data_IF_391581177894
#
_entry.id   IF_391581177894
#
_cell.length_a   1.000
_cell.length_b   1.000
_cell.length_c   1.000
_cell.angle_alpha   90.00
_cell.angle_beta   90.00
_cell.angle_gamma   90.00
#
_symmetry.space_group_name_H-M   'P 1'
#
loop_
_entity.id
_entity.type
_entity.pdbx_description
1 polymer ?
#
# COMPACT_ATOMS: atom_id res chain seq x y z
N UNK A 1 -17.88 -19.96 17.47
CA UNK A 1 -16.73 -20.06 16.89
C UNK A 1 -17.21 -20.68 15.45
N UNK A 2 -16.05 -19.67 14.28
CA UNK A 2 -15.88 -20.13 13.00
C UNK A 2 -15.49 -21.32 12.79
N UNK A 3 -16.58 -22.07 12.65
CA UNK A 3 -15.20 -23.69 12.59
C UNK A 3 -14.35 -23.41 11.01
N UNK A 4 -12.79 -24.02 11.40
CA UNK A 4 -12.10 -23.65 10.45
C UNK A 4 -12.72 -24.72 9.31
N UNK A 5 -12.45 -23.92 8.06
CA UNK A 5 -12.73 -24.75 7.07
C UNK A 5 -11.56 -25.80 6.81
N UNK A 6 -11.96 -27.09 6.97
CA UNK A 6 -10.91 -27.93 6.38
C UNK A 6 -10.81 -27.76 4.97
N UNK A 7 -9.33 -28.17 4.27
CA UNK A 7 -9.05 -28.05 2.87
C UNK A 7 -10.13 -29.38 2.66
N UNK A 8 -10.41 -29.75 1.45
CA UNK A 8 -10.62 -30.66 0.80
C UNK A 8 -8.95 -31.67 0.41
N UNK A 9 -9.32 -33.08 0.62
CA UNK A 9 -8.00 -33.87 0.11
C UNK A 9 -7.47 -33.01 -1.25
N UNK A 10 -8.17 -33.01 -2.06
CA UNK A 10 -7.50 -32.54 -3.47
C UNK A 10 -7.36 -31.57 -3.55
N UNK A 11 -7.95 -29.89 -2.51
CA UNK A 11 -7.10 -29.32 -2.55
C UNK A 11 -6.31 -29.20 -1.82
N UNK A 12 -5.94 -29.69 -0.62
CA UNK A 12 -4.64 -30.15 -0.07
C UNK A 12 -3.34 -30.83 -0.85
N UNK A 13 -3.78 -31.21 -2.01
CA UNK A 13 -3.08 -32.10 -2.67
C UNK A 13 -2.26 -30.88 -3.93
N UNK A 14 -3.51 -30.12 -4.01
CA UNK A 14 -3.03 -28.78 -5.14
C UNK A 14 -1.98 -27.98 -4.22
N UNK A 15 -2.70 -27.78 -3.28
CA UNK A 15 -1.26 -26.95 -2.34
C UNK A 15 -0.40 -27.39 -1.76
N UNK A 16 -0.30 -28.90 -1.73
CA UNK A 16 1.23 -29.37 -1.91
C UNK A 16 1.64 -29.35 -3.47
N UNK A 17 1.51 -29.53 -4.33
CA UNK A 17 1.93 -29.77 -5.13
C UNK A 17 2.46 -27.82 -5.76
N UNK A 18 1.09 -26.82 -5.38
CA UNK A 18 1.81 -25.52 -5.68
C UNK A 18 3.29 -25.26 -4.65
N UNK A 19 2.94 -25.58 -3.25
CA UNK A 19 4.45 -25.11 -2.57
C UNK A 19 5.80 -25.65 -3.19
N UNK A 20 5.74 -26.96 -3.62
CA UNK A 20 6.77 -27.24 -4.38
C UNK A 20 6.74 -26.85 -5.35
N UNK A 21 6.44 -26.33 -6.36
CA UNK A 21 6.48 -25.22 -7.63
C UNK A 21 6.93 -24.01 -7.32
N UNK A 22 6.54 -23.35 -6.34
CA UNK A 22 6.74 -21.97 -5.68
C UNK A 22 8.02 -22.00 -4.92
N UNK A 23 8.65 -23.17 -4.48
CA UNK A 23 9.86 -23.46 -3.95
C UNK A 23 11.14 -23.60 -5.04
N UNK A 24 11.17 -23.43 -6.25
CA UNK A 24 11.52 -23.57 -7.34
C UNK A 24 11.61 -22.19 -8.11
N UNK A 25 10.81 -21.14 -7.43
CA UNK A 25 11.18 -19.92 -8.03
C UNK A 25 11.77 -18.73 -7.69
N UNK A 26 12.97 -18.82 -7.98
CA UNK A 26 14.14 -17.85 -7.05
C UNK A 26 14.44 -16.37 -7.71
N UNK A 27 13.36 -16.16 -8.23
CA UNK A 27 13.08 -14.34 -8.44
C UNK A 27 12.00 -14.01 -6.77
N UNK A 28 11.36 -15.09 -6.45
CA UNK A 28 10.80 -14.22 -5.25
C UNK A 28 11.59 -14.24 -4.16
N UNK A 29 11.23 -13.74 -2.80
CA UNK A 29 11.84 -13.93 -1.23
C UNK A 29 11.04 -14.89 -0.86
N UNK A 30 11.66 -15.28 0.08
CA UNK A 30 11.00 -16.75 1.12
C UNK A 30 10.04 -15.86 2.02
N UNK A 31 9.66 -14.73 1.85
CA UNK A 31 8.19 -13.92 2.44
C UNK A 31 7.20 -13.64 1.34
N UNK A 32 7.95 -13.65 -0.44
CA UNK A 32 6.70 -13.72 -1.18
C UNK A 32 6.17 -15.35 -0.96
N UNK A 33 7.15 -16.40 -1.16
CA UNK A 33 6.91 -17.25 -1.23
C UNK A 33 5.62 -17.66 -0.16
N UNK A 34 6.04 -17.32 0.96
CA UNK A 34 5.22 -17.63 2.14
C UNK A 34 3.55 -17.01 2.17
N UNK A 35 3.91 -15.88 2.00
CA UNK A 35 2.91 -15.06 1.59
C UNK A 35 2.06 -15.42 0.83
N UNK A 36 2.16 -15.77 -0.26
CA UNK A 36 1.35 -16.52 -1.79
C UNK A 36 1.02 -17.92 -1.46
N UNK A 37 1.56 -18.88 -0.81
CA UNK A 37 0.69 -19.71 -0.23
C UNK A 37 -0.28 -19.38 0.50
N UNK A 38 0.38 -18.82 1.36
CA UNK A 38 -1.19 -18.51 2.54
C UNK A 38 -2.18 -18.04 2.03
N UNK A 39 -2.25 -17.03 0.94
CA UNK A 39 -3.12 -16.59 0.72
C UNK A 39 -3.49 -17.64 -0.55
N UNK A 40 -3.42 -18.42 -0.92
CA UNK A 40 -3.57 -19.32 -2.09
C UNK A 40 -4.64 -20.71 -1.07
N UNK A 41 -3.47 -20.66 0.21
CA UNK A 41 -4.44 -21.72 0.74
C UNK A 41 -5.67 -20.94 1.14
N UNK A 42 -5.35 -20.03 1.87
CA UNK A 42 -7.28 -18.93 2.23
C UNK A 42 -7.94 -19.22 1.07
N UNK A 43 -8.14 -18.99 0.16
CA UNK A 43 -8.32 -18.95 -1.47
C UNK A 43 -8.97 -20.47 -1.72
N UNK A 44 -8.45 -21.96 -1.42
CA UNK A 44 -8.91 -23.17 -1.69
C UNK A 44 -9.70 -23.40 -0.16
N UNK A 45 -9.68 -22.80 0.79
CA UNK A 45 -10.09 -23.26 2.28
C UNK A 45 -11.69 -22.65 1.77
N UNK A 46 -11.73 -21.51 0.86
CA UNK A 46 -12.97 -20.85 0.92
C UNK A 46 -12.45 -19.52 2.33
N UNK A 47 -13.48 -18.40 1.72
CA UNK A 47 -13.73 -17.56 3.00
C UNK A 47 -14.22 -18.03 4.93
N UNK A 48 -13.42 -18.14 5.48
CA UNK A 48 -13.57 -18.84 6.97
C UNK A 48 -15.16 -17.94 7.48
N UNK A 49 -15.05 -16.86 6.68
CA UNK A 49 -16.35 -15.76 7.33
C UNK A 49 -16.92 -15.08 6.08
N UNK A 50 -18.18 -15.86 6.05
CA UNK A 50 -19.67 -15.80 4.88
C UNK A 50 -20.19 -14.48 6.33
N UNK A 51 -20.79 -13.49 5.31
CA UNK A 51 -21.32 -12.70 5.72
C UNK A 51 -23.05 -13.01 6.55
N UNK A 52 -23.34 -13.18 7.22
CA UNK A 52 -24.77 -13.34 7.85
C UNK A 52 -25.39 -12.00 7.79
N UNK A 53 -26.29 -11.36 6.68
CA UNK A 53 -27.06 -10.58 6.41
C UNK A 53 -27.79 -10.15 7.67
N UNK A 54 -28.66 -11.30 8.37
CA UNK A 54 -29.28 -10.64 9.72
C UNK A 54 -28.33 -9.89 11.13
N UNK A 55 -26.99 -10.17 10.71
CA UNK A 55 -26.51 -9.53 12.02
C UNK A 55 -25.23 -7.92 11.44
N UNK A 56 -25.80 -7.66 10.36
CA UNK A 56 -25.50 -6.26 9.61
C UNK A 56 -26.15 -5.37 10.50
N UNK A 57 -25.37 -4.28 10.83
CA UNK A 57 -26.06 -3.29 11.38
C UNK A 57 -25.35 -2.00 10.86
N UNK A 58 -26.55 -0.54 10.78
CA UNK A 58 -25.82 0.77 10.36
C UNK A 58 -25.02 0.78 12.01
N UNK A 59 -23.78 1.51 11.53
CA UNK A 59 -22.45 2.26 12.14
C UNK A 59 -23.48 3.17 13.26
N UNK A 60 -22.64 3.02 14.34
CA UNK A 60 -23.34 4.67 14.95
C UNK A 60 -22.44 5.33 15.16
N UNK A 61 -22.32 6.49 15.28
CA UNK A 61 -21.93 8.01 15.07
C UNK A 61 -20.33 7.92 15.66
N UNK A 62 -20.47 7.25 16.99
CA UNK A 62 -19.18 6.75 17.41
C UNK A 62 -17.97 6.02 16.76
N UNK A 63 -18.86 5.61 15.93
CA UNK A 63 -18.14 4.52 15.06
C UNK A 63 -17.47 5.18 14.25
N UNK A 64 -18.36 5.13 12.99
CA UNK A 64 -18.27 6.50 12.29
C UNK A 64 -18.89 8.10 12.44
N UNK A 65 -17.66 8.59 13.11
CA UNK A 65 -17.90 9.80 13.19
C UNK A 65 -17.98 11.17 12.48
N UNK A 66 -19.19 12.02 12.23
CA UNK A 66 -19.10 12.87 10.92
C UNK A 66 -17.95 14.14 11.23
N UNK A 67 -17.71 14.34 10.09
CA UNK A 67 -16.27 15.03 10.45
C UNK A 67 -16.51 16.70 10.71
N UNK A 68 -17.84 17.23 10.48
CA UNK A 68 -18.54 18.41 11.12
C UNK A 68 -18.24 18.20 12.68
N UNK A 69 -18.28 16.87 13.23
CA UNK A 69 -18.68 16.86 14.81
C UNK A 69 -16.96 16.71 15.18
N UNK A 70 -15.92 16.45 14.58
CA UNK A 70 -14.11 16.70 14.73
C UNK A 70 -13.79 17.87 15.41
N UNK A 71 -12.80 17.73 16.74
CA UNK A 71 -12.89 18.92 17.57
C UNK A 71 -11.88 19.78 16.71
N UNK A 72 -12.06 21.27 16.59
CA UNK A 72 -11.24 22.09 16.18
C UNK A 72 -9.94 21.75 16.65
N UNK A 73 -9.04 22.23 15.76
CA UNK A 73 -7.82 22.73 15.61
C UNK A 73 -7.12 23.58 17.01
N UNK A 74 -6.01 22.88 17.35
CA UNK A 74 -5.38 23.71 18.30
C UNK A 74 -4.90 24.68 17.72
N UNK A 75 -4.83 26.59 17.71
CA UNK A 75 -4.47 27.83 17.35
C UNK A 75 -2.84 27.39 17.55
N UNK A 76 -2.35 26.25 18.82
CA UNK A 76 -0.83 26.57 18.61
C UNK A 76 -0.20 25.75 17.79
N UNK A 77 0.89 26.46 16.80
CA UNK A 77 1.20 25.49 15.82
C UNK A 77 2.31 24.81 16.51
N UNK A 78 2.69 24.62 17.37
CA UNK A 78 3.61 23.70 18.18
C UNK A 78 3.04 22.68 18.41
N UNK A 79 1.24 22.40 18.59
CA UNK A 79 0.77 21.02 18.59
C UNK A 79 0.50 21.05 17.41
N UNK A 80 0.36 21.33 16.49
CA UNK A 80 0.40 21.19 14.76
C UNK A 80 1.14 20.41 14.55
N UNK A 81 2.79 21.17 14.96
CA UNK A 81 4.13 20.31 14.22
C UNK A 81 4.06 19.26 15.11
N UNK A 82 3.62 18.80 16.53
CA UNK A 82 4.11 17.53 17.35
C UNK A 82 2.75 16.60 16.85
N UNK A 83 1.87 16.68 16.15
CA UNK A 83 0.87 16.03 15.57
C UNK A 83 1.74 16.03 14.03
N UNK A 84 2.06 16.55 13.26
CA UNK A 84 2.45 16.12 11.84
C UNK A 84 4.40 15.44 12.58
N UNK A 85 4.78 15.82 12.89
CA UNK A 85 6.23 15.22 13.37
C UNK A 85 5.97 13.76 13.91
N UNK A 86 4.95 13.08 13.90
CA UNK A 86 4.62 11.36 14.37
C UNK A 86 3.90 11.11 13.15
N UNK A 87 3.50 12.05 11.74
CA UNK A 87 2.80 11.28 10.48
C UNK A 87 3.69 10.84 9.70
N UNK A 88 3.75 10.20 8.33
CA UNK A 88 3.96 9.46 7.10
C UNK A 88 2.88 9.49 6.64
N UNK A 89 3.76 9.94 5.58
CA UNK A 89 2.41 9.91 4.65
C UNK A 89 2.76 8.70 2.97
N UNK A 90 1.63 8.00 2.64
CA UNK A 90 2.16 6.83 2.21
C UNK A 90 0.87 7.10 0.81
N UNK A 91 1.80 6.71 -0.57
CA UNK A 91 1.05 7.10 -1.43
C UNK A 91 0.96 5.30 -1.95
N UNK A 92 -0.11 4.54 -2.73
CA UNK A 92 -0.05 3.93 -3.32
C UNK A 92 0.66 3.77 -4.89
N UNK A 93 1.48 3.12 -5.16
CA UNK A 93 1.92 4.08 -6.62
C UNK A 93 2.26 2.40 -7.46
N UNK A 94 1.86 1.36 -6.92
CA UNK A 94 1.71 0.17 -7.56
C UNK A 94 1.07 0.29 -9.06
N UNK A 95 0.08 1.16 -9.72
CA UNK A 95 -0.90 1.19 -10.32
C UNK A 95 0.03 1.75 -12.02
N UNK A 96 -0.19 1.36 -12.92
CA UNK A 96 0.26 1.76 -13.76
C UNK A 96 -0.92 2.38 -14.65
N UNK A 97 -0.88 3.11 -15.71
CA UNK A 97 -1.69 4.32 -16.77
C UNK A 97 -2.28 3.91 -17.86
N UNK A 98 -2.23 2.20 -18.11
CA UNK A 98 -2.37 1.74 -19.21
C UNK A 98 -3.76 1.92 -19.80
N UNK A 99 -4.42 2.01 -18.70
CA UNK A 99 -5.99 2.68 -18.92
C UNK A 99 -6.31 4.20 -19.23
N UNK A 100 -5.34 4.79 -19.45
CA UNK A 100 -4.87 5.83 -19.47
C UNK A 100 -4.05 6.00 -20.63
N UNK A 101 -3.78 5.13 -21.42
CA UNK A 101 -2.70 5.15 -23.31
C UNK A 101 -1.63 4.95 -21.99
N UNK A 102 -1.20 5.04 -20.66
CA UNK A 102 0.44 5.48 -20.70
C UNK A 102 0.91 3.97 -19.94
N UNK A 103 2.43 4.08 -20.49
CA UNK A 103 3.28 3.12 -20.21
C UNK A 103 3.64 2.75 -19.03
N UNK A 104 3.95 4.18 -18.42
CA UNK A 104 4.30 4.15 -16.57
C UNK A 104 3.46 4.18 -15.91
N UNK A 105 4.11 4.56 -14.43
CA UNK A 105 3.39 4.51 -13.29
C UNK A 105 1.84 5.75 -13.49
N UNK A 106 0.93 5.69 -13.08
CA UNK A 106 -0.45 6.40 -13.44
C UNK A 106 0.15 7.77 -12.52
N UNK A 107 0.66 8.01 -11.38
CA UNK A 107 1.26 9.02 -10.74
C UNK A 107 1.97 10.09 -11.64
N UNK A 108 2.50 9.58 -12.29
CA UNK A 108 3.43 10.78 -13.49
C UNK A 108 3.02 11.45 -14.57
N UNK A 109 1.35 10.83 -15.21
CA UNK A 109 0.60 11.41 -15.62
C UNK A 109 0.50 12.95 -15.39
N UNK A 110 0.79 13.58 -16.45
CA UNK A 110 0.32 15.39 -16.12
C UNK A 110 -1.04 15.64 -15.93
N UNK A 111 -1.58 16.30 -14.85
CA UNK A 111 -2.75 16.77 -14.36
C UNK A 111 -2.75 18.29 -14.76
N UNK A 112 -2.00 19.07 -14.89
CA UNK A 112 -2.61 20.27 -15.10
C UNK A 112 -1.18 21.47 -15.33
N UNK A 113 -0.87 22.36 -15.82
CA UNK A 113 -0.46 23.26 -15.85
C UNK A 113 1.76 22.64 -16.10
N UNK A 114 2.06 21.43 -16.51
CA UNK A 114 2.96 20.90 -16.75
C UNK A 114 3.52 19.56 -15.16
N UNK A 115 2.14 19.78 -14.40
CA UNK A 115 2.43 19.03 -13.25
C UNK A 115 1.82 17.73 -13.07
N UNK A 116 3.01 16.52 -12.90
CA UNK A 116 2.24 15.53 -12.52
C UNK A 116 1.32 15.32 -11.10
N UNK A 117 0.64 14.07 -10.82
CA UNK A 117 0.16 14.01 -9.47
C UNK A 117 1.23 14.04 -8.77
N UNK A 118 2.44 13.11 -9.10
CA UNK A 118 3.38 13.31 -7.88
C UNK A 118 3.98 14.72 -7.55
N UNK A 119 4.17 15.67 -8.73
CA UNK A 119 4.35 16.73 -8.53
C UNK A 119 3.45 17.58 -7.32
N UNK A 120 2.49 17.27 -7.01
CA UNK A 120 1.27 17.92 -6.65
C UNK A 120 1.78 17.06 -5.28
N UNK A 121 1.42 16.24 -5.30
CA UNK A 121 1.52 15.95 -3.91
C UNK A 121 2.93 15.75 -3.09
N UNK A 122 4.07 16.10 -3.81
CA UNK A 122 5.41 16.94 -3.31
C UNK A 122 5.08 18.11 -3.05
N UNK A 123 4.59 18.85 -3.62
CA UNK A 123 4.19 20.33 -3.09
C UNK A 123 3.11 20.74 -2.14
N UNK A 124 2.18 19.93 -1.89
CA UNK A 124 1.26 19.74 -0.74
C UNK A 124 2.18 19.12 0.44
N UNK A 125 3.00 18.30 0.56
CA UNK A 125 3.95 17.90 1.47
C UNK A 125 5.27 19.25 2.03
N UNK A 126 5.50 19.75 1.00
CA UNK A 126 6.50 20.52 0.97
C UNK A 126 5.82 22.08 1.73
N UNK A 127 4.67 22.12 1.19
CA UNK A 127 4.24 23.51 1.72
C UNK A 127 3.90 23.16 3.48
N UNK A 128 3.27 21.75 3.92
CA UNK A 128 2.86 21.74 5.20
C UNK A 128 4.29 21.51 5.81
N UNK A 129 5.60 21.35 4.95
CA UNK A 129 6.70 21.02 6.06
C UNK A 129 7.22 22.74 6.34
N UNK A 130 7.16 23.35 5.52
CA UNK A 130 7.07 24.67 5.47
C UNK A 130 6.55 25.24 6.34
N UNK A 131 5.51 25.82 6.12
CA UNK A 131 3.88 25.57 6.92
C UNK A 131 4.38 25.50 8.59
N UNK A 132 4.84 24.57 8.95
CA UNK A 132 4.37 24.61 10.15
C UNK A 132 6.57 23.70 10.81
N UNK A 133 7.00 23.79 9.81
CA UNK A 133 8.32 23.56 10.29
C UNK A 133 8.66 22.27 10.48
N UNK A 134 7.74 21.29 10.24
CA UNK A 134 8.17 19.91 10.29
C UNK A 134 8.25 19.63 9.34
N UNK A 135 8.93 18.10 9.26
CA UNK A 135 9.28 16.41 8.71
C UNK A 135 8.37 15.92 8.34
N UNK A 136 7.58 15.66 7.84
CA UNK A 136 6.66 14.70 7.46
C UNK A 136 7.52 14.11 5.90
N UNK A 137 7.51 12.99 5.90
CA UNK A 137 8.18 11.85 5.16
C UNK A 137 6.99 11.63 4.45
N UNK A 138 7.21 11.38 2.58
CA UNK A 138 6.78 10.91 1.52
C UNK A 138 7.17 9.33 1.42
N UNK A 139 6.42 8.59 1.44
CA UNK A 139 6.70 7.05 1.00
C UNK A 139 5.61 6.63 0.29
N UNK A 140 6.44 6.00 -1.57
CA UNK A 140 5.44 5.57 -2.11
C UNK A 140 5.77 4.44 -2.47
N UNK A 141 4.69 3.47 -2.24
CA UNK A 141 4.91 1.81 -2.35
C UNK A 141 4.63 1.77 -3.99
N UNK A 142 5.34 0.93 -4.90
CA UNK A 142 5.99 0.82 -6.02
C UNK A 142 5.66 -0.59 -6.29
N UNK A 143 5.80 -0.68 -7.97
CA UNK A 143 6.02 -2.71 -7.34
C UNK A 143 6.65 -2.45 -8.40
N UNK A 144 7.34 -4.18 -9.30
CA UNK A 144 7.77 -4.08 -10.10
C UNK A 144 7.85 -3.09 -11.51
N UNK A 145 6.75 -3.23 -11.74
CA UNK A 145 5.81 -2.01 -12.82
C UNK A 145 6.25 -0.84 -13.31
N UNK A 146 6.50 -0.32 -11.59
CA UNK A 146 6.75 1.47 -11.46
C UNK A 146 7.79 1.69 -10.70
N UNK A 147 8.22 0.85 -10.07
CA UNK A 147 9.97 1.14 -9.38
C UNK A 147 10.94 1.63 -10.34
N UNK A 148 11.29 1.55 -11.17
CA UNK A 148 12.21 2.21 -12.02
C UNK A 148 11.86 3.18 -12.59
N UNK A 149 10.86 3.61 -13.31
CA UNK A 149 10.76 5.21 -13.63
C UNK A 149 10.09 5.96 -12.41
N UNK A 150 9.37 5.30 -10.90
CA UNK A 150 9.67 6.42 -10.13
C UNK A 150 11.32 6.76 -9.93
N UNK A 151 11.42 6.08 -9.80
CA UNK A 151 13.22 6.09 -9.26
C UNK A 151 13.53 7.51 -10.17
N UNK A 152 13.71 6.82 -11.11
CA UNK A 152 14.37 8.40 -11.88
C UNK A 152 13.67 9.70 -11.73
N UNK A 153 12.23 9.35 -11.75
CA UNK A 153 11.59 10.73 -11.42
C UNK A 153 11.58 11.30 -10.36
N UNK A 154 11.95 10.57 -9.06
CA UNK A 154 11.81 11.12 -7.54
C UNK A 154 13.22 11.76 -7.50
N UNK A 155 14.39 11.19 -8.36
CA UNK A 155 15.82 12.37 -8.90
C UNK A 155 15.29 13.79 -8.64
N UNK A 156 14.11 14.18 -9.61
CA UNK A 156 14.24 15.66 -9.67
C UNK A 156 13.33 16.74 -8.15
N UNK A 157 13.57 15.84 -7.27
CA UNK A 157 13.15 16.61 -6.05
C UNK A 157 14.57 16.36 -5.19
N UNK A 158 15.12 15.59 -5.55
CA UNK A 158 16.69 16.01 -4.48
C UNK A 158 16.83 16.96 -3.75
N UNK A 159 16.70 18.13 -4.20
CA UNK A 159 16.91 19.52 -3.53
C UNK A 159 15.41 20.07 -2.83
N UNK A 160 14.51 19.18 -3.14
CA UNK A 160 13.44 19.74 -2.80
C UNK A 160 13.28 19.67 -0.50
N UNK A 161 12.62 20.68 -0.24
CA UNK A 161 12.63 20.29 1.13
C UNK A 161 11.23 18.98 2.18
N UNK A 162 11.27 17.81 1.73
CA UNK A 162 11.07 16.09 1.84
C UNK A 162 11.86 15.13 1.63
N UNK A 163 11.42 14.63 2.54
CA UNK A 163 12.09 13.31 2.85
C UNK A 163 11.37 12.10 1.73
N UNK A 164 11.33 11.74 0.69
CA UNK A 164 10.86 11.19 -0.13
C UNK A 164 11.56 9.38 -0.03
N UNK A 165 10.80 8.72 0.24
CA UNK A 165 11.30 6.88 0.15
C UNK A 165 9.96 6.48 -0.08
N UNK A 166 10.91 4.97 -1.51
CA UNK A 166 10.08 4.28 -1.74
C UNK A 166 10.98 2.84 -1.68
N UNK A 167 9.54 1.90 -1.84
CA UNK A 167 10.08 0.72 -1.82
C UNK A 167 8.84 0.07 -2.45
N UNK A 168 9.26 -1.61 -3.13
CA UNK A 168 8.08 -2.25 -3.39
C UNK A 168 6.95 -3.25 -2.63
N UNK A 169 6.11 -3.28 -3.14
CA UNK A 169 5.09 -4.07 -2.71
C UNK A 169 5.82 -5.59 -3.76
N UNK A 170 5.20 -6.82 -2.95
CA UNK A 170 5.34 -7.99 -2.70
C UNK A 170 5.50 -8.37 -4.92
N UNK A 171 5.77 -9.25 -5.21
CA UNK A 171 5.63 -10.05 -6.70
C UNK A 171 5.08 -11.21 -6.75
N UNK A 172 4.09 -11.49 -7.27
CA UNK A 172 3.76 -12.86 -6.87
C UNK A 172 3.24 -13.82 -8.27
N UNK A 173 3.44 -14.98 -8.17
CA UNK A 173 3.00 -15.77 -9.73
C UNK A 173 1.64 -15.74 -9.75
N UNK A 174 1.27 -15.53 -11.56
CA UNK A 174 0.28 -15.93 -11.84
C UNK A 174 0.17 -17.24 -11.73
N UNK A 175 -0.87 -17.30 -11.47
CA UNK A 175 -1.09 -19.21 -12.10
C UNK A 175 -2.86 -19.38 -13.48
N UNK A 176 -1.85 -20.33 -13.35
CA UNK A 176 -2.97 -20.67 -14.56
C UNK A 176 -4.20 -21.52 -14.17
N UNK A 177 -5.42 -21.28 -15.11
CA UNK A 177 -6.39 -21.97 -13.93
C UNK A 177 -6.85 -23.55 -14.48
N UNK A 178 -6.41 -23.65 -15.76
CA UNK A 178 -6.51 -24.92 -16.74
C UNK A 178 -5.91 -26.34 -14.86
N UNK A 179 -4.91 -26.25 -14.80
CA UNK A 179 -3.81 -27.09 -13.89
C UNK A 179 -3.18 -26.44 -12.87
N UNK A 180 -3.53 -24.94 -12.62
CA UNK A 180 -3.33 -24.74 -11.11
C UNK A 180 -1.78 -24.31 -10.53
N UNK A 181 -1.08 -24.16 -11.76
CA UNK A 181 0.36 -24.28 -11.77
C UNK A 181 0.89 -22.56 -11.70
N UNK A 182 1.99 -22.16 -11.69
CA UNK A 182 2.18 -20.70 -11.44
C UNK A 182 2.88 -20.85 -12.91
N UNK A 183 2.50 -19.55 -13.67
CA UNK A 183 2.53 -19.31 -14.68
C UNK A 183 4.33 -19.32 -14.94
N UNK A 184 5.08 -18.83 -14.66
CA UNK A 184 6.92 -18.67 -14.40
C UNK A 184 7.17 -20.07 -14.52
N UNK A 185 6.38 -21.17 -14.26
CA UNK A 185 6.95 -22.93 -14.16
C UNK A 185 6.54 -23.12 -15.54
N UNK A 186 6.14 -22.28 -16.33
CA UNK A 186 5.87 -22.70 -17.64
C UNK A 186 6.18 -22.20 -18.91
N UNK A 187 7.90 -21.68 -18.62
CA UNK A 187 8.64 -20.98 -19.44
C UNK A 187 8.40 -19.17 -19.85
N UNK A 188 7.19 -19.03 -19.03
CA UNK A 188 6.91 -17.26 -18.79
C UNK A 188 7.11 -16.68 -17.75
N UNK A 189 8.78 -16.44 -17.55
CA UNK A 189 9.44 -16.04 -16.72
C UNK A 189 9.44 -14.51 -16.98
N UNK A 190 8.51 -14.02 -17.94
CA UNK A 190 8.64 -12.56 -18.25
C UNK A 190 7.73 -11.79 -17.35
N UNK A 191 7.52 -10.46 -17.48
CA UNK A 191 7.01 -9.67 -16.75
C UNK A 191 5.29 -9.86 -16.45
N UNK A 192 4.24 -10.64 -17.39
CA UNK A 192 3.63 -11.10 -17.47
C UNK A 192 3.46 -12.76 -16.65
N UNK A 193 4.19 -12.97 -16.45
CA UNK A 193 4.28 -13.87 -15.45
C UNK A 193 4.16 -13.80 -13.89
N UNK A 194 3.72 -12.55 -13.67
CA UNK A 194 3.56 -11.95 -12.09
C UNK A 194 2.66 -11.11 -11.81
N UNK A 195 2.19 -10.88 -10.84
CA UNK A 195 1.35 -9.30 -10.57
C UNK A 195 2.10 -9.71 -8.64
N UNK A 196 1.64 -7.74 -8.90
CA UNK A 196 1.34 -7.45 -7.44
C UNK A 196 0.06 -7.67 -6.75
N UNK A 197 0.27 -8.53 -5.72
CA UNK A 197 -0.77 -8.76 -4.83
C UNK A 197 -2.01 -8.08 -4.38
N UNK A 198 -2.21 -6.77 -5.12
CA UNK A 198 -3.16 -5.47 -4.60
C UNK A 198 -2.90 -4.61 -3.62
N UNK A 199 -2.97 -3.54 -3.08
CA UNK A 199 -3.21 -2.46 -1.89
C UNK A 199 -2.72 -2.71 -0.79
N UNK A 200 -3.41 -4.34 -0.70
CA UNK A 200 -3.75 -5.11 0.68
C UNK A 200 -2.42 -5.14 1.47
N UNK A 201 -1.62 -5.87 -0.39
CA UNK A 201 0.35 -5.91 0.68
C UNK A 201 0.76 -4.80 1.14
N UNK A 202 0.39 -3.63 1.17
CA UNK A 202 0.96 -2.82 1.89
C UNK A 202 1.54 -2.79 3.43
N UNK A 203 0.98 -3.49 4.37
CA UNK A 203 1.42 -3.94 5.75
C UNK A 203 2.60 -5.02 5.26
N UNK A 204 2.64 -6.68 4.72
CA UNK A 204 3.69 -6.81 4.57
C UNK A 204 4.86 -6.55 4.23
N UNK A 205 4.67 -5.81 2.97
CA UNK A 205 6.17 -4.96 2.28
C UNK A 205 6.56 -3.71 3.16
N UNK A 206 5.70 -3.17 3.78
CA UNK A 206 6.08 -1.59 4.37
C UNK A 206 7.20 -2.44 5.61
N UNK A 207 6.34 -3.32 6.13
CA UNK A 207 7.55 -4.22 7.45
C UNK A 207 8.61 -5.03 6.74
N UNK A 208 8.40 -5.67 5.63
CA UNK A 208 9.83 -6.31 4.81
C UNK A 208 10.73 -5.62 4.60
N UNK A 209 10.30 -4.42 3.88
CA UNK A 209 11.40 -3.28 3.46
C UNK A 209 11.88 -2.70 4.60
N UNK A 210 12.06 -3.11 5.74
CA UNK A 210 12.56 -2.18 7.35
C UNK A 210 12.37 -0.71 7.00
N UNK A 211 10.95 -0.63 6.52
CA UNK A 211 11.13 1.22 6.22
C UNK A 211 10.24 1.42 7.43
N UNK A 212 9.29 -0.19 7.94
CA UNK A 212 8.54 0.74 9.28
C UNK A 212 9.15 0.66 10.52
N UNK A 213 10.12 -0.12 10.72
CA UNK A 213 11.40 -0.20 11.79
C UNK A 213 12.14 1.14 11.71
N UNK A 214 12.40 1.75 10.79
CA UNK A 214 13.47 2.81 10.09
C UNK A 214 13.00 4.26 10.55
N UNK A 215 10.89 4.26 10.45
CA UNK A 215 10.19 5.76 10.83
C UNK A 215 9.91 5.22 12.35
N UNK A 216 9.68 4.03 12.87
CA UNK A 216 9.18 3.97 14.30
C UNK A 216 10.46 4.47 15.14
N UNK A 217 11.90 4.13 14.62
CA UNK A 217 12.54 4.96 15.12
C UNK A 217 13.04 6.15 15.27
N UNK A 218 12.50 6.65 13.88
CA UNK A 218 12.11 8.11 13.96
C UNK A 218 11.16 8.93 14.68
N UNK A 219 10.87 8.17 16.45
CA UNK A 219 9.16 8.55 16.39
C UNK A 219 8.10 8.87 15.13
N UNK A 220 7.99 7.95 14.28
CA UNK A 220 6.85 8.02 13.42
C UNK A 220 5.65 7.27 14.41
N UNK A 221 4.52 7.40 14.51
CA UNK A 221 2.95 6.78 14.99
C UNK A 221 2.32 5.92 14.31
N UNK A 222 1.91 6.87 13.19
CA UNK A 222 0.88 6.92 12.26
C UNK A 222 1.24 7.50 10.60
N UNK A 223 0.62 6.34 9.62
CA UNK A 223 0.60 6.33 8.56
C UNK A 223 -0.64 6.69 7.40
N UNK A 224 -0.81 7.85 6.96
CA UNK A 224 -1.58 8.18 5.96
C UNK A 224 -1.55 7.71 4.53
N UNK A 225 -2.40 6.51 4.59
CA UNK A 225 -2.97 6.09 3.00
C UNK A 225 -3.50 6.39 2.30
N UNK A 226 -2.97 6.94 0.89
CA UNK A 226 -3.86 7.10 -0.15
C UNK A 226 -3.45 6.05 -1.61
N UNK A 227 -4.43 6.46 -2.37
CA UNK A 227 -3.89 6.24 -4.15
C UNK A 227 -3.14 7.65 -4.45
N UNK A 228 -2.05 7.64 -4.89
CA UNK A 228 -1.45 8.53 -5.81
C UNK A 228 -1.75 9.45 -6.47
N UNK A 229 -3.13 8.84 -7.44
CA UNK A 229 -3.82 9.74 -8.39
C UNK A 229 -5.09 10.19 -7.75
N UNK A 230 -5.04 10.18 -6.22
CA UNK A 230 -6.43 11.23 -5.32
C UNK A 230 -5.76 12.40 -4.89
N UNK A 231 -5.85 13.25 -5.90
CA UNK A 231 -5.41 15.00 -5.69
C UNK A 231 -6.34 15.18 -4.09
N UNK A 232 -7.24 15.07 -4.02
CA UNK A 232 -8.50 14.86 -2.89
C UNK A 232 -7.93 14.76 -1.50
N UNK A 233 -6.78 13.70 -1.60
CA UNK A 233 -5.93 12.91 -0.58
C UNK A 233 -5.03 13.93 0.30
N UNK A 234 -5.30 15.22 0.63
CA UNK A 234 -4.50 15.74 1.54
C UNK A 234 -4.51 15.73 3.28
N UNK A 235 -3.10 15.87 3.35
CA UNK A 235 -3.53 15.39 5.15
C UNK A 235 -4.23 16.31 5.57
N UNK A 236 -5.10 16.25 6.51
CA UNK A 236 -6.27 16.24 7.18
C UNK A 236 -5.90 16.26 8.66
N UNK A 237 -5.66 17.66 8.94
CA UNK A 237 -4.98 17.84 10.58
C UNK A 237 -5.72 17.60 11.39
N UNK A 238 -7.34 17.56 10.96
CA UNK A 238 -8.29 17.71 12.51
C UNK A 238 -8.86 15.98 12.38
N UNK A 239 -8.87 15.48 11.26
CA UNK A 239 -8.40 13.90 11.14
C UNK A 239 -7.18 13.13 12.43
N UNK A 240 -6.01 13.60 11.74
CA UNK A 240 -5.00 13.69 12.64
C UNK A 240 -4.94 14.04 14.15
N UNK A 241 -5.63 14.94 14.74
CA UNK A 241 -5.90 15.69 15.76
C UNK A 241 -6.85 14.34 16.62
N UNK A 242 -7.86 14.03 15.72
CA UNK A 242 -8.60 12.75 16.41
C UNK A 242 -8.14 11.60 16.80
N UNK A 243 -7.59 10.97 16.12
CA UNK A 243 -6.52 9.67 16.46
C UNK A 243 -5.42 10.02 17.37
N UNK A 244 -4.83 11.11 17.18
CA UNK A 244 -3.82 10.97 18.38
C UNK A 244 -4.51 11.96 19.67
N UNK A 245 -5.48 12.17 20.08
CA UNK A 245 -6.08 12.64 21.13
C UNK A 245 -7.28 11.41 22.25
N UNK A 246 -7.65 10.61 20.82
CA UNK A 246 -7.79 9.03 21.10
C UNK A 246 -7.19 8.04 22.21
#
# INVERSE_FOLDING_TARGET
MATATTLSPADADKLNNLKSAVAGLNQISENEKSGFINLVGRYLSGEAQHIDWSKIQTPTDEVVVPYDKLAPLSEDPAETKKLLDKLVVLKLNGGLGTTMGCTGPKSVIEVRNGLTFLDLIVKQIEALNAKFGCSVPLLLMNSFNTHDDTLKIVEKYANSNIDIHTFNQSQYPRLVTEDFAPLPCKGNSGKDGWYPPGHGDVFPSLMNSGKLDALLAKGKEYVFVANSDNLGAIVDLSILAMILHC
#
